data_IF_825315370808
#
_entry.id   IF_825315370808
#
_cell.length_a   1.000
_cell.length_b   1.000
_cell.length_c   1.000
_cell.angle_alpha   90.00
_cell.angle_beta   90.00
_cell.angle_gamma   90.00
#
_symmetry.space_group_name_H-M   'P 1'
#
loop_
_entity.id
_entity.type
_entity.pdbx_description
1 polymer ?
#
# COMPACT_ATOMS: atom_id res chain seq x y z
N UNK A 1 -10.31 19.05 6.01
CA UNK A 1 -10.36 18.16 5.34
C UNK A 1 -11.68 17.67 5.49
N UNK A 2 -12.47 17.49 4.88
CA UNK A 2 -14.07 16.73 4.96
C UNK A 2 -13.70 14.89 4.93
N UNK A 3 -14.20 14.32 5.96
CA UNK A 3 -13.82 12.81 5.99
C UNK A 3 -14.14 11.96 5.40
N UNK A 4 -15.17 12.42 4.39
CA UNK A 4 -15.57 11.87 2.90
C UNK A 4 -14.36 12.11 1.84
N UNK A 5 -13.90 13.56 1.97
CA UNK A 5 -12.87 13.07 1.08
C UNK A 5 -11.67 12.37 1.07
N UNK A 6 -11.37 12.03 2.47
CA UNK A 6 -10.29 11.37 2.98
C UNK A 6 -10.66 9.86 2.44
N UNK A 7 -11.70 9.59 3.00
CA UNK A 7 -12.18 8.11 2.47
C UNK A 7 -11.91 7.78 0.78
N UNK A 8 -12.64 8.74 0.25
CA UNK A 8 -12.57 8.30 -1.10
C UNK A 8 -11.19 8.71 -1.71
N UNK A 9 -10.18 9.69 -1.19
CA UNK A 9 -9.05 9.91 -1.57
C UNK A 9 -7.86 8.27 -1.28
N UNK A 10 -8.52 8.10 0.03
CA UNK A 10 -8.08 6.78 0.85
C UNK A 10 -8.28 5.54 0.50
N UNK A 11 -9.23 5.46 -0.41
CA UNK A 11 -9.85 4.58 -1.53
C UNK A 11 -9.08 4.36 -2.77
N UNK A 12 -9.29 5.31 -3.16
CA UNK A 12 -8.20 5.52 -4.65
C UNK A 12 -7.05 5.52 -4.63
N UNK A 13 -6.27 5.49 -3.39
CA UNK A 13 -5.19 5.28 -3.22
C UNK A 13 -4.74 4.08 -2.98
N UNK A 14 -5.41 2.75 -2.52
CA UNK A 14 -5.68 1.67 -2.08
C UNK A 14 -5.58 0.98 -3.80
N UNK A 15 -6.40 1.60 -3.79
CA UNK A 15 -6.69 1.28 -5.94
C UNK A 15 -5.04 1.47 -6.70
N UNK A 16 -4.89 2.38 -6.35
CA UNK A 16 -3.56 2.83 -7.21
C UNK A 16 -2.35 1.66 -6.92
N UNK A 17 -2.65 1.81 -5.51
CA UNK A 17 -1.18 1.16 -5.25
C UNK A 17 -1.27 -0.65 -5.28
N UNK A 18 -3.14 -1.17 -5.38
CA UNK A 18 -2.95 -2.59 -6.09
C UNK A 18 -2.78 -2.37 -7.48
N UNK A 19 -2.87 -1.44 -8.50
CA UNK A 19 -2.32 -1.55 -9.79
C UNK A 19 -1.10 -1.75 -10.09
N UNK A 20 0.13 -0.73 -9.17
CA UNK A 20 0.99 -0.86 -9.18
C UNK A 20 1.67 -2.36 -8.60
N UNK A 21 1.38 -2.69 -7.50
CA UNK A 21 1.75 -4.12 -7.43
C UNK A 21 1.85 -5.51 -8.35
N UNK A 22 -0.01 -5.29 -8.98
CA UNK A 22 0.10 -5.81 -9.95
C UNK A 22 1.32 -5.79 -11.16
N UNK A 23 1.36 -4.66 -11.66
CA UNK A 23 2.32 -4.06 -12.46
C UNK A 23 4.05 -4.68 -12.27
N UNK A 24 4.12 -4.35 -11.01
CA UNK A 24 5.18 -4.86 -10.35
C UNK A 24 5.35 -6.74 -10.91
N UNK A 25 4.56 -7.27 -9.82
CA UNK A 25 4.79 -8.59 -10.76
C UNK A 25 4.49 -9.08 -11.97
N UNK A 26 4.05 -8.75 -12.64
CA UNK A 26 3.87 -8.46 -14.21
C UNK A 26 5.11 -8.37 -14.89
N UNK A 27 6.67 -7.44 -13.87
CA UNK A 27 7.13 -6.85 -14.71
C UNK A 27 8.68 -8.15 -13.62
N UNK A 28 8.18 -8.76 -12.75
CA UNK A 28 8.90 -9.64 -12.41
C UNK A 28 10.32 -10.75 -12.96
N UNK A 29 9.80 -11.20 -14.20
CA UNK A 29 10.66 -11.70 -15.24
C UNK A 29 11.42 -10.86 -16.08
N UNK A 30 11.68 -9.64 -15.69
CA UNK A 30 12.39 -8.26 -16.39
C UNK A 30 13.03 -8.07 -15.44
N UNK A 31 13.37 -8.80 -14.07
CA UNK A 31 14.23 -8.23 -13.09
C UNK A 31 15.10 -9.59 -13.27
N UNK A 32 16.34 -8.62 -12.99
CA UNK A 32 17.90 -9.40 -12.99
C UNK A 32 17.76 -11.23 -11.83
N UNK A 33 18.46 -12.24 -12.59
CA UNK A 33 18.60 -13.61 -11.79
C UNK A 33 18.91 -13.25 -10.05
N UNK A 34 19.65 -12.69 -10.39
CA UNK A 34 20.23 -11.95 -9.09
C UNK A 34 19.55 -11.33 -8.08
N UNK A 35 18.63 -10.48 -8.02
CA UNK A 35 17.88 -9.74 -7.40
C UNK A 35 16.33 -10.24 -7.33
N UNK A 36 15.89 -11.34 -8.39
CA UNK A 36 14.66 -11.56 -8.20
C UNK A 36 14.02 -12.32 -7.27
N UNK A 37 15.08 -12.78 -6.42
CA UNK A 37 14.45 -13.62 -5.37
C UNK A 37 14.22 -12.62 -4.20
N UNK A 38 15.06 -11.38 -3.84
CA UNK A 38 14.38 -10.22 -2.96
C UNK A 38 13.64 -9.06 -3.93
N UNK A 39 12.95 -8.95 -4.69
CA UNK A 39 12.31 -8.73 -6.05
C UNK A 39 11.09 -9.33 -5.18
N UNK A 40 10.59 -10.62 -5.58
CA UNK A 40 9.49 -11.50 -5.29
C UNK A 40 9.54 -11.14 -3.63
N UNK A 41 10.47 -11.28 -2.93
CA UNK A 41 9.82 -10.93 -1.46
C UNK A 41 9.42 -9.92 -0.57
N UNK A 42 10.05 -8.77 -1.91
CA UNK A 42 9.50 -7.40 -1.46
C UNK A 42 7.95 -6.78 -1.88
N UNK A 43 7.52 -7.48 -3.42
CA UNK A 43 6.47 -7.81 -3.62
C UNK A 43 5.33 -8.00 -2.66
N UNK A 44 5.76 -9.51 -2.15
CA UNK A 44 5.12 -10.29 -1.07
C UNK A 44 4.80 -9.12 -0.05
N UNK A 45 5.68 -8.81 0.68
CA UNK A 45 5.53 -7.88 1.88
C UNK A 45 4.77 -6.75 1.68
N UNK A 46 4.79 -6.29 0.07
CA UNK A 46 3.85 -5.11 -0.05
C UNK A 46 2.39 -5.46 -0.48
N UNK A 47 2.19 -7.32 -1.01
CA UNK A 47 0.76 -7.34 -0.75
C UNK A 47 0.28 -7.43 0.05
N UNK A 48 1.26 -8.02 1.36
CA UNK A 48 0.53 -8.22 3.08
C UNK A 48 -0.16 -6.60 3.61
N UNK A 49 1.32 -5.78 3.12
CA UNK A 49 0.80 -4.48 3.49
C UNK A 49 -0.22 -3.69 3.09
N UNK A 50 -0.61 -3.88 1.68
CA UNK A 50 -1.98 -3.63 1.03
C UNK A 50 -3.20 -3.94 1.44
N UNK A 51 -3.16 -5.29 2.00
CA UNK A 51 -4.89 -5.99 2.82
C UNK A 51 -4.33 -5.78 4.19
N UNK A 52 -3.15 -4.88 4.83
CA UNK A 52 -3.31 -4.64 5.65
C UNK A 52 -4.59 -2.83 5.88
N UNK A 53 -3.68 -2.29 4.53
CA UNK A 53 -4.24 -1.22 4.54
C UNK A 53 -5.70 -1.08 4.11
N UNK A 54 -6.54 -2.17 3.27
CA UNK A 54 -7.63 -2.64 3.17
C UNK A 54 -8.69 -2.95 4.05
N UNK A 55 -7.92 -3.21 5.19
CA UNK A 55 -8.73 -3.27 6.82
C UNK A 55 -8.39 -2.09 7.24
N UNK A 56 -7.54 -1.50 7.41
CA UNK A 56 -7.53 -0.46 8.13
C UNK A 56 -8.46 0.68 7.37
N UNK A 57 -8.97 0.76 5.97
CA UNK A 57 -9.49 1.65 4.92
C UNK A 57 -10.91 1.09 5.50
N UNK A 58 -11.21 -0.47 6.09
CA UNK A 58 -12.77 -0.48 6.09
C UNK A 58 -12.90 -0.15 7.55
N UNK A 59 -12.01 -0.42 8.56
CA UNK A 59 -12.08 0.14 9.75
C UNK A 59 -12.58 2.05 10.09
N UNK A 60 -11.64 2.67 8.66
CA UNK A 60 -11.77 4.38 8.09
C UNK A 60 -13.19 4.82 7.85
N UNK A 61 -13.49 3.59 7.22
CA UNK A 61 -14.89 3.88 6.42
C UNK A 61 -16.01 3.78 7.84
N UNK A 62 -16.18 2.29 8.69
CA UNK A 62 -16.91 2.31 9.57
C UNK A 62 -16.62 3.33 11.26
N UNK A 63 -15.60 4.24 10.84
CA UNK A 63 -15.04 4.79 12.22
C UNK A 63 -16.25 5.89 12.50
N UNK A 64 -16.53 5.88 13.70
CA UNK A 64 -17.56 7.16 14.15
C UNK A 64 -16.66 8.08 14.49
N UNK A 65 -16.83 9.56 14.72
CA UNK A 65 -16.31 10.93 14.64
C UNK A 65 -15.10 10.80 16.08
N UNK A 66 -15.63 9.94 17.11
CA UNK A 66 -14.60 10.33 18.46
C UNK A 66 -13.36 9.67 17.90
N UNK A 67 -13.23 8.13 17.29
CA UNK A 67 -12.36 7.43 16.76
C UNK A 67 -11.71 7.71 15.45
N UNK A 68 -12.26 8.61 14.89
CA UNK A 68 -11.84 9.25 13.54
C UNK A 68 -10.48 9.63 13.32
N UNK A 69 -10.24 10.65 14.54
CA UNK A 69 -8.32 10.68 14.22
C UNK A 69 -7.41 9.75 14.14
N UNK A 70 -8.43 8.68 15.04
CA UNK A 70 -6.86 7.57 15.44
C UNK A 70 -6.95 6.24 14.34
N UNK A 71 -8.16 6.07 13.69
CA UNK A 71 -8.57 5.11 12.31
C UNK A 71 -7.63 5.94 11.42
N UNK A 72 -8.13 7.44 11.25
CA UNK A 72 -7.08 8.02 9.97
C UNK A 72 -5.40 8.05 10.39
N UNK A 73 -5.09 8.05 11.37
CA UNK A 73 -3.48 7.95 11.88
C UNK A 73 -2.93 6.57 11.75
N UNK A 74 -3.55 5.68 12.03
CA UNK A 74 -3.11 4.70 11.79
C UNK A 74 -3.61 3.87 10.12
N UNK A 75 -4.23 4.40 9.39
CA UNK A 75 -4.11 4.24 7.80
C UNK A 75 -3.28 5.03 7.25
N UNK A 76 -2.72 6.51 7.69
CA UNK A 76 -1.84 6.85 7.16
C UNK A 76 -0.42 6.35 7.37
N UNK A 77 0.01 5.81 8.47
CA UNK A 77 1.11 4.87 8.68
C UNK A 77 1.23 3.71 8.26
N UNK A 78 0.16 3.02 8.24
CA UNK A 78 0.36 1.95 7.17
C UNK A 78 0.62 2.46 5.56
N UNK A 79 0.12 3.04 5.41
CA UNK A 79 0.17 3.75 3.77
C UNK A 79 1.70 4.44 3.46
N UNK A 80 2.08 5.16 4.66
CA UNK A 80 3.53 5.33 4.52
C UNK A 80 4.35 4.46 4.67
N UNK A 81 4.47 3.06 5.81
CA UNK A 81 4.90 1.94 5.48
C UNK A 81 5.01 0.67 4.10
N UNK A 82 3.81 1.50 3.17
CA UNK A 82 3.70 0.47 2.23
C UNK A 82 4.53 1.31 1.12
N UNK A 83 4.42 2.45 1.18
CA UNK A 83 5.41 3.99 0.08
C UNK A 83 6.75 3.13 0.30
N UNK A 84 7.29 3.22 1.78
CA UNK A 84 8.47 2.97 2.04
C UNK A 84 8.96 1.37 1.09
N UNK A 85 8.10 0.43 1.13
CA UNK A 85 8.72 -0.98 0.82
C UNK A 85 8.29 -0.28 -0.52
N UNK A 86 7.84 0.12 -0.99
CA UNK A 86 7.54 0.70 -2.74
C UNK A 86 8.73 0.92 -3.09
N UNK A 87 9.30 1.90 -2.68
CA UNK A 87 10.26 2.87 -2.37
C UNK A 87 11.96 1.20 -3.10
N UNK A 88 11.76 0.85 -1.82
CA UNK A 88 12.69 -0.37 -1.76
C UNK A 88 13.08 -1.26 -3.24
N UNK A 89 11.34 -1.80 -3.51
CA UNK A 89 11.23 -2.31 -4.48
C UNK A 89 11.96 -1.42 -6.08
N UNK A 90 11.52 0.00 -6.03
CA UNK A 90 11.64 0.84 -7.07
C UNK A 90 13.65 0.85 -7.20
N UNK A 91 14.29 0.77 -6.18
CA UNK A 91 15.79 0.69 -6.00
C UNK A 91 15.88 -0.26 -6.43
N UNK A 92 15.54 -1.91 -6.73
CA UNK A 92 16.06 -2.65 -7.12
C UNK A 92 16.29 -2.46 -8.93
N UNK A 93 15.41 -1.95 -9.56
CA UNK A 93 15.64 -1.32 -11.11
C UNK A 93 16.52 -0.48 -11.34
N UNK A 94 16.59 0.44 -10.35
CA UNK A 94 17.39 1.55 -10.85
C UNK A 94 19.31 0.87 -10.76
#
# INVERSE_FOLDING_TARGET
MDREKFKENAKKNIDDLFAKIDEMEAKKDKVKAETRAEYEAKINELKAKKDELQKKYEALSEATDEKWDEVKDTFSSAMDSFKEGFSKIASIFK
#
